data_IF_793572576309
#
_entry.id   IF_793572576309
#
_cell.length_a   1.000
_cell.length_b   1.000
_cell.length_c   1.000
_cell.angle_alpha   90.00
_cell.angle_beta   90.00
_cell.angle_gamma   90.00
#
_symmetry.space_group_name_H-M   'P 1'
#
loop_
_entity.id
_entity.type
_entity.pdbx_description
1 polymer ?
#
# COMPACT_ATOMS: atom_id res chain seq x y z
N UNK A 1 14.67 -15.63 -7.79
CA UNK A 1 13.88 -15.26 -6.74
C UNK A 1 13.85 -13.83 -6.99
N UNK A 2 12.53 -13.61 -6.74
CA UNK A 2 11.79 -11.94 -6.64
C UNK A 2 11.42 -11.29 -5.75
N UNK A 3 11.33 -10.33 -5.67
CA UNK A 3 10.66 -9.63 -4.57
C UNK A 3 9.60 -8.72 -4.78
N UNK A 4 7.79 -9.17 -4.47
CA UNK A 4 6.83 -7.52 -4.94
C UNK A 4 7.06 -6.20 -4.00
N UNK A 5 7.34 -5.86 -5.24
CA UNK A 5 8.03 -4.31 -5.29
C UNK A 5 6.30 -3.67 -4.52
N UNK A 6 5.38 -4.02 -4.91
CA UNK A 6 3.73 -3.06 -4.23
C UNK A 6 2.80 -3.90 -4.57
N UNK A 7 1.72 -4.11 -3.21
CA UNK A 7 0.49 -4.59 -3.29
C UNK A 7 -0.59 -3.30 -4.13
N UNK A 8 -1.20 -4.32 -4.57
CA UNK A 8 -2.74 -3.45 -4.97
C UNK A 8 -3.14 -2.81 -3.73
N UNK A 9 -3.44 -1.57 -3.87
CA UNK A 9 -4.16 -0.42 -3.07
C UNK A 9 -5.38 -0.33 -2.88
N UNK A 10 -6.45 -0.74 -3.97
CA UNK A 10 -7.45 -0.97 -4.50
C UNK A 10 -7.52 -2.39 -4.40
N UNK A 11 -9.21 -2.46 -4.10
CA UNK A 11 -10.16 -3.75 -4.34
C UNK A 11 -9.96 -4.32 -5.38
N UNK A 12 -8.99 -5.66 -5.25
CA UNK A 12 -9.15 -6.58 -6.24
C UNK A 12 -9.55 -7.81 -6.41
N UNK A 13 -10.07 -8.49 -7.30
CA UNK A 13 -10.76 -10.01 -7.15
C UNK A 13 -9.62 -10.97 -6.36
N UNK A 14 -10.64 -11.70 -5.52
CA UNK A 14 -10.38 -12.90 -5.11
C UNK A 14 -9.44 -13.52 -6.24
N UNK A 15 -8.07 -14.08 -5.81
CA UNK A 15 -7.23 -14.53 -6.96
C UNK A 15 -6.83 -14.19 -8.07
N UNK A 16 -6.68 -12.54 -7.73
CA UNK A 16 -5.56 -11.89 -8.97
C UNK A 16 -4.54 -12.24 -8.93
N UNK A 17 -3.58 -13.01 -8.42
CA UNK A 17 -2.08 -13.80 -8.14
C UNK A 17 -2.54 -14.87 -8.71
N UNK A 18 -3.95 -15.58 -9.27
CA UNK A 18 -3.77 -16.88 -10.33
C UNK A 18 -2.94 -16.88 -11.48
N UNK A 19 -2.79 -15.28 -12.48
CA UNK A 19 -2.42 -16.20 -13.60
C UNK A 19 -0.31 -15.22 -13.39
N UNK A 20 -0.34 -15.29 -12.10
CA UNK A 20 0.99 -15.73 -12.08
C UNK A 20 1.53 -16.97 -11.01
N UNK A 21 0.64 -17.27 -10.61
CA UNK A 21 0.77 -18.36 -9.65
C UNK A 21 0.77 -19.81 -10.76
N UNK A 22 -0.25 -19.80 -11.13
CA UNK A 22 -0.76 -21.43 -11.97
C UNK A 22 -0.33 -21.21 -13.79
N UNK A 23 0.47 -20.04 -14.12
CA UNK A 23 0.69 -19.87 -15.62
C UNK A 23 1.97 -21.33 -16.11
N UNK A 24 1.38 -22.16 -16.52
CA UNK A 24 2.53 -23.17 -17.60
C UNK A 24 2.95 -24.19 -16.45
N UNK A 25 4.19 -24.49 -17.21
CA UNK A 25 4.99 -25.87 -16.51
C UNK A 25 6.34 -25.92 -15.03
N UNK A 26 6.39 -24.37 -14.94
CA UNK A 26 7.20 -23.97 -14.11
C UNK A 26 6.34 -24.47 -12.51
N UNK A 27 7.49 -24.41 -11.30
CA UNK A 27 7.37 -24.77 -10.04
C UNK A 27 7.27 -23.37 -9.88
N UNK A 28 6.21 -22.36 -8.76
CA UNK A 28 6.32 -21.33 -8.54
C UNK A 28 5.64 -21.13 -7.12
N UNK A 29 7.18 -20.70 -6.06
CA UNK A 29 6.54 -20.91 -4.53
C UNK A 29 6.46 -19.06 -4.47
N UNK A 30 5.36 -18.56 -3.73
CA UNK A 30 4.69 -17.60 -3.11
C UNK A 30 5.07 -17.33 -1.90
N UNK A 31 6.13 -16.88 -1.03
CA UNK A 31 6.30 -16.57 0.28
C UNK A 31 5.51 -14.94 0.63
N UNK A 32 4.49 -14.96 1.98
CA UNK A 32 4.21 -13.46 2.18
C UNK A 32 4.74 -13.68 3.77
N UNK A 33 5.44 -13.01 4.21
CA UNK A 33 5.93 -12.53 5.16
C UNK A 33 4.74 -11.42 5.80
N UNK A 34 3.85 -11.87 6.82
CA UNK A 34 3.36 -10.69 7.89
C UNK A 34 4.12 -10.47 8.74
N UNK A 35 4.48 -8.94 9.00
CA UNK A 35 4.82 -8.47 10.25
C UNK A 35 4.27 -7.45 10.82
N UNK A 36 3.58 -7.49 12.24
CA UNK A 36 2.90 -6.40 12.61
C UNK A 36 3.59 -5.22 12.85
N UNK A 37 2.98 -4.33 12.80
CA UNK A 37 3.63 -3.05 13.13
C UNK A 37 2.99 -2.05 14.25
N UNK A 38 3.90 -2.00 14.71
CA UNK A 38 3.40 -1.20 16.59
C UNK A 38 2.90 0.00 16.00
N UNK A 39 1.60 0.19 17.13
CA UNK A 39 0.47 1.05 17.08
C UNK A 39 1.74 3.00 16.77
N UNK A 40 2.37 3.02 17.55
CA UNK A 40 3.08 4.27 17.24
C UNK A 40 4.40 4.74 16.10
N UNK A 41 4.21 3.24 15.42
CA UNK A 41 5.15 3.31 14.35
C UNK A 41 4.45 3.73 13.10
N UNK A 42 2.91 2.88 13.46
CA UNK A 42 2.47 2.85 12.23
C UNK A 42 1.80 4.31 12.50
N UNK A 43 1.27 5.07 12.87
CA UNK A 43 1.01 6.79 13.35
C UNK A 43 2.06 7.52 12.52
N UNK A 44 3.36 7.30 13.14
CA UNK A 44 4.27 8.13 12.97
C UNK A 44 4.46 8.17 11.25
N UNK A 45 4.19 7.21 10.72
CA UNK A 45 4.70 7.06 9.12
C UNK A 45 3.10 7.86 8.59
N UNK A 46 1.89 7.23 9.09
CA UNK A 46 0.97 8.29 8.72
C UNK A 46 0.79 9.36 8.44
N UNK A 47 1.67 9.71 9.62
CA UNK A 47 1.88 11.61 10.47
C UNK A 47 2.82 12.02 8.92
N UNK A 48 3.68 11.40 8.53
CA UNK A 48 4.50 11.64 7.76
C UNK A 48 4.29 11.93 5.90
N UNK A 49 3.31 10.90 5.89
CA UNK A 49 2.74 10.53 4.34
C UNK A 49 1.48 11.48 4.39
N UNK A 50 1.13 11.81 5.26
CA UNK A 50 0.23 13.37 5.28
C UNK A 50 0.67 14.42 4.87
N UNK A 51 2.00 14.90 5.80
CA UNK A 51 2.92 15.94 5.74
C UNK A 51 3.53 15.79 4.25
N UNK A 52 4.06 14.91 3.85
CA UNK A 52 4.46 14.54 2.43
C UNK A 52 3.17 15.15 1.12
N UNK A 53 1.77 14.83 1.26
CA UNK A 53 0.87 14.84 0.68
C UNK A 53 0.48 16.64 0.86
N UNK A 54 0.52 16.99 2.09
CA UNK A 54 0.16 18.41 2.16
C UNK A 54 1.14 19.64 1.81
N UNK A 55 2.61 18.90 1.62
CA UNK A 55 3.85 19.38 0.91
C UNK A 55 3.60 19.75 -0.37
N UNK A 56 3.04 18.08 -0.93
CA UNK A 56 3.50 18.17 -2.68
C UNK A 56 1.66 18.91 -3.10
N UNK A 57 0.61 18.93 -2.33
CA UNK A 57 -0.51 20.20 -2.47
C UNK A 57 0.36 21.28 -2.13
N UNK A 58 0.77 21.94 -1.41
CA UNK A 58 1.11 23.32 -1.79
C UNK A 58 1.83 23.75 -2.23
N UNK A 59 3.03 22.80 -3.20
CA UNK A 59 3.55 22.96 -4.07
C UNK A 59 2.53 23.30 -5.43
N UNK A 60 2.00 22.22 -5.84
CA UNK A 60 1.05 22.61 -6.82
C UNK A 60 0.05 23.50 -6.98
N UNK A 61 -0.35 24.08 -5.54
CA UNK A 61 -1.06 25.38 -5.79
C UNK A 61 -0.62 26.63 -6.21
N UNK A 62 0.86 26.63 -5.48
CA UNK A 62 1.80 27.72 -6.34
C UNK A 62 2.04 27.79 -7.57
N UNK A 63 2.10 26.29 -8.25
CA UNK A 63 2.00 26.44 -9.56
C UNK A 63 0.87 26.45 -10.06
N UNK A 64 -0.11 26.84 -9.69
CA UNK A 64 -1.46 26.91 -10.57
C UNK A 64 -1.61 25.52 -11.25
N UNK A 65 -1.55 24.64 -10.70
CA UNK A 65 -1.48 23.20 -11.44
C UNK A 65 -3.20 22.66 -11.38
N UNK A 66 -3.94 21.68 -12.09
CA UNK A 66 -5.04 20.98 -11.53
C UNK A 66 -4.78 20.45 -10.20
N UNK A 67 -5.23 19.98 -9.35
CA UNK A 67 -5.38 18.77 -8.10
C UNK A 67 -5.94 17.39 -9.03
N UNK A 68 -5.02 16.49 -9.31
CA UNK A 68 -5.47 14.82 -10.09
C UNK A 68 -6.89 14.50 -8.91
N UNK A 69 -7.46 13.72 -9.59
CA UNK A 69 -8.76 13.23 -9.07
C UNK A 69 -7.74 11.56 -7.70
N UNK A 70 -6.89 11.56 -8.47
CA UNK A 70 -5.83 10.28 -7.52
C UNK A 70 -5.70 10.97 -6.62
N UNK A 71 -5.13 12.10 -6.08
CA UNK A 71 -4.82 13.03 -4.79
C UNK A 71 -5.98 12.70 -4.09
N UNK A 72 -7.26 13.02 -4.26
CA UNK A 72 -8.41 13.24 -3.40
C UNK A 72 -8.36 11.68 -3.10
N UNK A 73 -8.51 10.78 -4.01
CA UNK A 73 -8.71 9.11 -3.57
C UNK A 73 -7.22 9.07 -2.59
N UNK A 74 -6.09 9.22 -2.27
CA UNK A 74 -5.09 8.88 -1.79
C UNK A 74 -5.06 9.64 -0.40
N UNK A 75 -5.84 10.91 0.01
CA UNK A 75 -6.44 11.31 0.89
C UNK A 75 -7.61 10.49 2.04
N UNK A 76 -8.13 9.91 0.94
CA UNK A 76 -9.72 9.19 1.25
C UNK A 76 -9.14 7.81 1.97
N UNK A 77 -8.23 7.25 1.33
CA UNK A 77 -7.48 5.95 1.86
C UNK A 77 -6.50 6.27 3.19
N UNK A 78 -6.06 7.08 2.98
CA UNK A 78 -5.25 7.83 4.36
C UNK A 78 -6.31 7.75 5.52
N UNK A 79 -7.55 8.49 5.45
CA UNK A 79 -8.38 8.92 6.20
C UNK A 79 -8.90 7.60 7.03
N UNK A 80 -9.13 6.31 5.91
CA UNK A 80 -10.00 4.63 6.60
C UNK A 80 -8.53 4.31 7.02
N UNK A 81 -7.61 4.38 6.66
CA UNK A 81 -6.12 4.12 8.03
C UNK A 81 -6.03 4.82 9.06
N UNK A 82 -6.13 5.58 9.09
CA UNK A 82 -6.23 6.61 10.16
C UNK A 82 -7.36 6.00 11.27
N UNK A 83 -8.23 5.95 10.91
CA UNK A 83 -9.78 5.67 11.51
C UNK A 83 -9.52 3.99 11.80
N UNK A 84 -9.16 2.98 11.11
CA UNK A 84 -8.70 1.50 11.70
C UNK A 84 -7.40 1.72 12.72
N UNK A 85 -6.69 2.34 12.71
CA UNK A 85 -5.92 2.57 13.56
C UNK A 85 -6.05 2.88 15.16
N UNK A 86 -7.06 4.57 14.96
CA UNK A 86 -7.30 4.52 16.22
C UNK A 86 -8.49 3.44 16.98
N UNK A 87 -9.28 2.94 16.17
CA UNK A 87 -10.17 2.12 16.57
C UNK A 87 -9.32 0.91 17.01
N UNK A 88 -8.49 0.30 17.13
CA UNK A 88 -7.12 -0.45 17.50
C UNK A 88 -7.01 -2.00 16.69
N UNK A 89 -7.17 -1.87 15.16
CA UNK A 89 -7.15 -2.42 14.18
C UNK A 89 -5.17 -2.59 13.99
N UNK A 90 -4.68 -3.60 14.27
CA UNK A 90 -3.23 -3.80 13.94
C UNK A 90 -2.93 -3.53 12.68
N UNK A 91 -1.99 -2.23 12.46
CA UNK A 91 -1.22 -2.30 11.38
C UNK A 91 -0.48 -3.35 10.72
N UNK A 92 -0.27 -4.27 9.57
CA UNK A 92 0.44 -5.09 9.28
C UNK A 92 1.84 -4.76 8.35
N UNK A 93 2.91 -4.88 7.67
CA UNK A 93 3.80 -4.73 6.89
C UNK A 93 3.96 -6.23 6.08
N UNK A 94 3.65 -6.07 4.62
CA UNK A 94 3.72 -7.25 3.78
C UNK A 94 4.96 -6.97 3.23
N UNK A 95 5.58 -8.34 3.40
CA UNK A 95 6.77 -8.45 1.90
C UNK A 95 6.58 -9.67 1.15
N UNK A 96 6.40 -9.79 -0.13
CA UNK A 96 6.35 -11.10 -0.87
C UNK A 96 7.40 -11.52 -1.41
N UNK A 97 7.54 -12.78 -1.61
CA UNK A 97 8.93 -12.86 -2.59
C UNK A 97 8.05 -14.43 -3.62
N UNK A 98 8.63 -13.68 -4.65
CA UNK A 98 8.42 -15.07 -6.02
C UNK A 98 9.43 -15.81 -6.35
N UNK A 99 9.46 -17.04 -5.79
CA UNK A 99 10.13 -17.97 -6.48
C UNK A 99 9.68 -18.96 -8.33
N UNK A 100 10.62 -18.88 -9.22
CA UNK A 100 9.98 -19.48 -10.54
C UNK A 100 11.09 -20.44 -10.59
N UNK A 101 11.01 -21.88 -11.16
CA UNK A 101 12.04 -22.60 -11.26
C UNK A 101 11.21 -23.46 -12.45
#
# INVERSE_FOLDING_TARGET
TFWVAEWPRTDVRTGFLEPLLYAGDATRVITLQVRPVATHKALAQLNRAQSDMETAATIRMKLSSRIPLTHLREEEDLAVREHDLVDGYGDVQYRGFVTIS
#
